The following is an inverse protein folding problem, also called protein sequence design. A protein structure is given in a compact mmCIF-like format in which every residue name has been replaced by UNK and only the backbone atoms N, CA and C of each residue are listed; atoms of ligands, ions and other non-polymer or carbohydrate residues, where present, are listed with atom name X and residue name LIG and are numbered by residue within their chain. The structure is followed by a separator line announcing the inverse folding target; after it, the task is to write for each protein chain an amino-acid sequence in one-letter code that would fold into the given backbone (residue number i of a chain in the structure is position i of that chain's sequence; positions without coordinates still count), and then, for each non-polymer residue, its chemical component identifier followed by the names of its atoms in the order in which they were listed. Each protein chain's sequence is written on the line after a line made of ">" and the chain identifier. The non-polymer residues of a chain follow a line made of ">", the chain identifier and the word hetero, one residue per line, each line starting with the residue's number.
data_IF_342545568692
#
_entry.id   IF_342545568692
#
_cell.length_a   1.000
_cell.length_b   1.000
_cell.length_c   1.000
_cell.angle_alpha   90.00
_cell.angle_beta   90.00
_cell.angle_gamma   90.00
#
_symmetry.space_group_name_H-M   'P 1'
#
loop_
_entity.id
_entity.type
_entity.pdbx_description
1 polymer ?
#
# COMPACT_ATOMS: atom_id res chain seq x y z
N UNK A 1 23.62 19.10 3.69
CA UNK A 1 24.41 17.91 2.34
C UNK A 1 23.22 17.73 1.43
N UNK A 2 23.05 18.76 0.58
CA UNK A 2 22.01 17.99 -0.49
C UNK A 2 22.24 16.95 -1.30
N UNK A 3 23.38 16.86 -1.78
CA UNK A 3 24.53 16.38 -2.75
C UNK A 3 24.26 14.71 -1.81
N UNK A 4 24.43 14.35 -0.53
CA UNK A 4 24.07 12.94 -0.51
C UNK A 4 22.61 12.52 -1.27
N UNK A 5 21.63 13.43 -0.91
CA UNK A 5 20.60 12.94 -1.41
C UNK A 5 20.30 12.62 -2.93
N UNK A 6 21.37 13.31 -3.75
CA UNK A 6 21.48 13.13 -4.97
C UNK A 6 21.83 12.16 -5.56
N UNK A 7 23.62 12.23 -5.29
CA UNK A 7 23.79 10.82 -4.93
C UNK A 7 23.48 9.49 -4.33
N UNK A 8 22.42 9.37 -3.45
CA UNK A 8 21.42 8.79 -3.46
C UNK A 8 20.68 7.97 -4.86
N UNK A 9 20.01 9.58 -5.36
CA UNK A 9 19.22 9.13 -6.63
C UNK A 9 19.73 9.01 -7.44
N UNK A 10 21.34 8.91 -8.41
CA UNK A 10 21.86 7.89 -9.41
C UNK A 10 22.27 6.78 -9.00
N UNK A 11 22.22 6.73 -7.75
CA UNK A 11 22.06 5.08 -7.12
C UNK A 11 20.88 4.48 -7.28
N UNK A 12 20.05 5.00 -6.59
CA UNK A 12 18.61 4.85 -6.78
C UNK A 12 18.13 4.22 -8.08
N UNK A 13 18.61 5.26 -9.29
CA UNK A 13 17.87 5.25 -10.77
C UNK A 13 18.43 3.68 -11.41
N UNK A 14 19.95 3.99 -11.20
CA UNK A 14 20.80 2.75 -11.65
C UNK A 14 19.84 1.68 -10.81
N UNK A 15 19.79 1.36 -9.92
CA UNK A 15 18.56 -0.31 -9.16
C UNK A 15 17.34 -0.52 -9.78
N UNK A 16 16.56 0.60 -9.93
CA UNK A 16 15.35 0.98 -9.91
C UNK A 16 14.59 1.48 -11.04
N UNK A 17 15.32 1.58 -12.36
CA UNK A 17 15.07 1.53 -13.92
C UNK A 17 14.04 1.21 -14.38
N UNK A 18 13.56 -0.23 -13.88
CA UNK A 18 12.52 -1.07 -14.20
C UNK A 18 11.11 -1.27 -13.58
N UNK A 19 10.37 -0.45 -12.45
CA UNK A 19 9.40 -1.04 -11.87
C UNK A 19 8.57 0.30 -11.34
N UNK A 20 7.40 0.74 -11.27
CA UNK A 20 6.60 1.07 -10.18
C UNK A 20 6.69 2.15 -9.68
N UNK A 21 7.15 3.57 -9.86
CA UNK A 21 7.65 4.60 -8.72
C UNK A 21 6.93 5.44 -8.71
N UNK A 22 5.83 5.34 -9.59
CA UNK A 22 4.69 6.44 -9.21
C UNK A 22 3.31 5.86 -8.03
N UNK A 23 3.28 4.30 -8.43
CA UNK A 23 2.40 3.83 -7.32
C UNK A 23 3.08 3.78 -6.00
N UNK A 24 4.39 3.30 -5.88
CA UNK A 24 5.05 3.25 -4.57
C UNK A 24 5.26 4.62 -3.90
N UNK A 25 5.83 5.76 -4.37
CA UNK A 25 5.48 6.93 -4.04
C UNK A 25 4.20 7.54 -3.39
N UNK A 26 2.49 6.83 -4.36
CA UNK A 26 1.48 7.41 -3.83
C UNK A 26 1.28 6.10 -2.72
N UNK A 27 1.50 5.26 -2.30
CA UNK A 27 1.07 4.26 -1.11
C UNK A 27 1.74 4.50 0.00
N UNK A 28 3.22 5.09 -0.23
CA UNK A 28 4.12 5.97 0.91
C UNK A 28 3.25 6.93 1.39
N UNK A 29 2.98 8.23 0.46
CA UNK A 29 2.49 9.42 0.83
C UNK A 29 1.13 9.48 1.72
N UNK A 30 0.79 7.66 1.16
CA UNK A 30 -0.92 7.45 2.07
C UNK A 30 -0.95 6.67 3.46
N UNK A 31 0.63 5.94 3.55
CA UNK A 31 1.24 5.75 4.44
C UNK A 31 1.04 6.74 5.50
N UNK A 32 1.99 7.62 5.46
CA UNK A 32 2.13 9.25 6.59
C UNK A 32 0.80 9.40 6.22
N UNK A 33 -0.28 9.70 5.75
CA UNK A 33 -1.50 9.77 6.23
C UNK A 33 -2.42 8.79 6.70
N UNK A 34 -1.96 7.60 7.23
CA UNK A 34 -2.54 6.64 8.14
C UNK A 34 -3.57 6.05 7.01
N UNK A 35 -3.71 6.03 6.08
CA UNK A 35 -4.79 5.29 5.25
C UNK A 35 -4.74 4.66 4.27
N UNK A 36 -3.00 3.58 4.72
CA UNK A 36 -2.15 2.61 4.28
C UNK A 36 -1.80 2.05 5.78
N UNK A 37 -2.25 0.77 6.15
CA UNK A 37 -1.19 0.36 7.19
C UNK A 37 -0.63 -0.47 6.34
N UNK A 38 1.01 -0.05 7.04
CA UNK A 38 1.87 -0.86 6.79
C UNK A 38 2.60 -2.01 7.76
N UNK A 39 2.31 -3.14 7.67
CA UNK A 39 2.87 -4.35 8.80
C UNK A 39 4.58 -5.16 8.62
N UNK A 40 5.13 -4.93 9.65
CA UNK A 40 6.21 -6.65 9.13
C UNK A 40 5.69 -7.87 8.44
N UNK A 41 5.82 -8.77 7.68
CA UNK A 41 5.58 -9.62 7.01
C UNK A 41 4.87 -10.86 8.27
N UNK A 42 5.48 -10.97 9.59
CA UNK A 42 5.36 -11.81 10.39
C UNK A 42 4.33 -11.53 11.01
N UNK A 43 4.07 -10.03 11.20
CA UNK A 43 2.22 -9.27 12.03
C UNK A 43 1.35 -9.90 11.32
N UNK A 44 -0.10 -10.01 11.86
CA UNK A 44 -1.25 -10.89 11.28
C UNK A 44 -2.10 -9.60 11.00
N UNK A 45 -2.97 -9.23 9.64
CA UNK A 45 -3.55 -7.94 9.33
C UNK A 45 -4.65 -8.66 10.22
N UNK A 46 -4.78 -9.70 10.81
CA UNK A 46 -6.43 -9.46 11.35
C UNK A 46 -6.28 -8.97 12.93
N UNK A 47 -5.20 -8.78 13.70
CA UNK A 47 -4.72 -8.03 14.76
C UNK A 47 -5.33 -6.12 14.44
N UNK A 48 -4.98 -5.92 13.25
CA UNK A 48 -4.55 -4.49 12.91
C UNK A 48 -5.60 -4.16 11.93
N UNK A 49 -6.59 -4.52 11.70
CA UNK A 49 -6.90 -3.83 10.30
C UNK A 49 -8.04 -2.87 10.88
N UNK A 50 -8.34 -3.29 12.41
CA UNK A 50 -9.46 -1.43 13.15
C UNK A 50 -8.55 -0.44 13.03
N UNK A 51 -6.87 -0.52 12.71
CA UNK A 51 -6.33 0.94 12.85
C UNK A 51 -6.23 1.49 11.12
N UNK A 52 -6.75 0.58 10.35
CA UNK A 52 -6.87 1.49 9.06
C UNK A 52 -7.98 2.60 8.76
N UNK A 53 -7.40 3.63 8.60
CA UNK A 53 -8.38 4.86 8.82
C UNK A 53 -9.62 4.39 7.54
N UNK A 54 -10.55 4.12 7.52
CA UNK A 54 -11.69 4.21 6.43
C UNK A 54 -12.28 5.44 5.98
N UNK A 55 -11.98 5.89 4.80
CA UNK A 55 -12.27 7.20 4.38
C UNK A 55 -13.86 6.65 3.40
N UNK A 56 -14.37 5.54 3.44
CA UNK A 56 -15.46 5.24 2.89
C UNK A 56 -16.93 5.17 3.61
N UNK A 57 -16.78 6.08 4.66
CA UNK A 57 -17.89 5.89 5.54
C UNK A 57 -19.35 5.01 4.90
N UNK A 58 -19.99 4.11 5.37
CA UNK A 58 -20.96 3.67 5.21
C UNK A 58 -21.33 3.11 4.20
N UNK A 59 -20.09 2.83 3.43
CA UNK A 59 -19.67 1.21 2.37
C UNK A 59 -19.15 0.11 2.27
N UNK A 60 -19.97 -0.68 2.09
CA UNK A 60 -19.11 -2.18 2.01
C UNK A 60 -17.53 -2.27 1.69
N UNK A 61 -16.40 -2.39 2.21
CA UNK A 61 -15.27 -2.35 1.92
C UNK A 61 -14.95 -3.42 1.73
N UNK A 62 -13.57 -3.81 1.07
CA UNK A 62 -12.73 -4.76 1.12
C UNK A 62 -11.45 -4.13 1.22
N UNK A 63 -10.34 -5.44 1.69
CA UNK A 63 -9.11 -5.26 1.89
C UNK A 63 -8.20 -5.64 0.90
N UNK A 64 -7.08 -4.70 0.34
CA UNK A 64 -6.53 -4.46 -0.52
C UNK A 64 -4.85 -4.94 -0.08
N UNK A 65 -4.12 -5.56 -0.54
CA UNK A 65 -2.69 -5.88 -0.31
C UNK A 65 -1.87 -5.28 -1.37
N UNK A 66 -0.87 -4.30 -1.32
CA UNK A 66 -0.16 -3.68 -2.62
C UNK A 66 1.52 -4.55 -2.09
N UNK A 67 1.52 -5.08 -3.62
CA UNK A 67 2.83 -6.05 -4.06
C UNK A 67 4.11 -4.77 -3.95
N UNK A 68 4.56 -4.31 -2.74
CA UNK A 68 5.80 -3.36 -3.41
C UNK A 68 7.05 -4.23 -3.47
N UNK A 69 7.87 -3.66 -3.47
CA UNK A 69 9.41 -4.46 -4.27
C UNK A 69 9.87 -5.23 -2.99
N UNK A 70 10.12 -6.53 -3.15
CA UNK A 70 11.04 -7.16 -1.69
C UNK A 70 11.55 -6.34 -0.51
N UNK A 71 10.53 -6.24 -0.19
CA UNK A 71 10.83 -5.56 1.65
C UNK A 71 10.27 -6.92 2.16
N UNK A 72 10.46 -7.18 3.65
CA UNK A 72 9.57 -7.88 4.71
C UNK A 72 8.55 -7.39 5.11
N UNK A 73 7.70 -6.53 4.20
CA UNK A 73 6.82 -5.47 4.69
C UNK A 73 5.63 -5.86 3.83
N UNK A 74 4.00 -5.54 4.27
CA UNK A 74 3.06 -5.67 3.63
C UNK A 74 2.15 -4.08 3.84
N UNK A 75 1.69 -3.65 2.60
CA UNK A 75 1.10 -2.44 2.59
C UNK A 75 -0.49 -2.56 2.31
N UNK A 76 -1.13 -2.57 3.19
CA UNK A 76 -3.05 -2.31 3.07
C UNK A 76 -3.67 -1.50 2.97
N UNK A 77 -4.57 -1.57 2.15
CA UNK A 77 -5.63 -0.38 2.03
C UNK A 77 -6.92 -0.87 2.25
N UNK A 78 -8.16 -0.09 2.96
CA UNK A 78 -9.24 -0.02 2.50
C UNK A 78 -10.40 0.34 1.24
N UNK A 79 -11.15 -0.41 0.23
CA UNK A 79 -11.34 0.49 -0.99
C UNK A 79 -12.82 -0.28 -0.83
N UNK A 80 -14.02 0.47 -1.84
CA UNK A 80 -15.18 0.16 -1.64
C UNK A 80 -15.16 -1.35 -2.66
N UNK A 81 -16.03 -1.95 -2.22
CA UNK A 81 -15.99 -3.59 -2.70
C UNK A 81 -16.18 -3.65 -4.29
N UNK A 82 -17.13 -2.39 -4.96
CA UNK A 82 -17.83 -2.03 -5.94
C UNK A 82 -16.43 -1.46 -7.15
N UNK A 83 -15.54 -1.25 -6.46
CA UNK A 83 -14.37 -0.39 -7.17
C UNK A 83 -13.81 -1.13 -7.47
N UNK A 84 -12.64 -1.21 -8.96
CA UNK A 84 -12.18 -1.81 -9.77
C UNK A 84 -10.69 -1.11 -9.68
N UNK A 85 -10.11 -2.32 -9.28
CA UNK A 85 -8.55 -2.58 -8.93
C UNK A 85 -7.99 -3.43 -9.04
N UNK A 86 -7.21 -3.30 -10.26
CA UNK A 86 -6.82 -3.90 -11.24
C UNK A 86 -5.11 -3.98 -11.33
N UNK A 87 -4.99 -2.68 -11.68
CA UNK A 87 -3.28 -1.98 -11.22
C UNK A 87 -3.41 -0.67 -10.65
N UNK A 88 -2.62 -0.46 -9.50
CA UNK A 88 -3.02 1.07 -8.83
C UNK A 88 -1.82 1.65 -9.24
N UNK A 89 -1.95 2.15 -10.35
CA UNK A 89 -0.69 3.26 -11.00
C UNK A 89 1.04 2.19 -10.72
N UNK A 90 0.73 1.24 -11.49
CA UNK A 90 1.96 0.00 -11.67
C UNK A 90 1.96 -0.59 -10.63
N UNK A 91 1.75 -0.63 -9.21
CA UNK A 91 1.98 -1.47 -8.74
C UNK A 91 0.76 -2.63 -8.63
N UNK A 92 0.98 -3.96 -8.50
CA UNK A 92 0.52 -5.33 -8.33
C UNK A 92 -0.48 -5.36 -7.17
N UNK A 93 -1.66 -5.34 -7.10
CA UNK A 93 -2.32 -5.76 -6.01
C UNK A 93 -3.45 -6.82 -5.73
N UNK A 94 -2.78 -7.44 -4.98
CA UNK A 94 -3.77 -8.97 -4.66
C UNK A 94 -4.96 -8.15 -3.55
N UNK A 95 -5.76 -9.28 -4.01
CA UNK A 95 -7.16 -9.08 -2.69
C UNK A 95 -7.39 -9.76 -1.49
N UNK A 96 -6.66 -9.58 -0.48
CA UNK A 96 -6.77 -9.90 0.85
C UNK A 96 -8.38 -10.20 1.04
N UNK A 97 -9.44 -10.83 0.75
CA UNK A 97 -10.58 -10.97 0.70
C UNK A 97 -11.24 -11.08 2.52
N UNK A 98 -11.02 -9.74 2.67
CA UNK A 98 -11.81 -9.77 4.36
C UNK A 98 -13.19 -9.08 3.90
N UNK A 99 -14.18 -9.85 4.08
CA UNK A 99 -15.73 -9.94 3.65
C UNK A 99 -15.74 -9.29 5.38
N UNK A 100 -15.89 -7.93 5.76
CA UNK A 100 -16.99 -7.50 6.84
C UNK A 100 -18.08 -7.38 6.29
N UNK A 101 -19.66 -7.92 7.11
CA UNK A 101 -20.64 -7.69 7.08
C UNK A 101 -20.80 -6.80 8.39
N UNK A 102 -20.99 -5.60 8.16
CA UNK A 102 -21.68 -4.47 9.69
C UNK A 102 -23.11 -4.96 9.85
N UNK A 103 -23.54 -5.92 10.90
CA UNK A 103 -24.91 -6.43 11.27
C UNK A 103 -25.26 -4.61 11.46
#
# INVERSE_FOLDING_TARGET
>A
MLDEIWDSFGAYEEHHASKNRLGMLLVFALEAKEWILQLDYKEDIEDHVDFIKNAWKGQPTKLLEFELVDNNQAYFALVPVNAHVTNWFEVQVEQAVVVREEE
#
